data_IF_291432963352
#
_entry.id   IF_291432963352
#
_cell.length_a   1.000
_cell.length_b   1.000
_cell.length_c   1.000
_cell.angle_alpha   90.00
_cell.angle_beta   90.00
_cell.angle_gamma   90.00
#
_symmetry.space_group_name_H-M   'P 1'
#
loop_
_entity.id
_entity.type
_entity.pdbx_description
1 polymer ?
#
# COMPACT_ATOMS: atom_id res chain seq x y z
N UNK A 1 6.27 -0.01 6.96
CA UNK A 1 7.79 0.59 6.33
C UNK A 1 8.66 -0.32 7.42
N UNK A 2 8.21 0.13 8.69
CA UNK A 2 9.42 0.41 9.71
C UNK A 2 10.18 -1.29 10.10
N UNK A 3 8.98 -2.34 9.57
CA UNK A 3 9.54 -4.01 9.76
C UNK A 3 10.32 -4.58 8.57
N UNK A 4 9.99 -4.20 7.40
CA UNK A 4 10.80 -4.97 6.57
C UNK A 4 12.21 -3.90 6.18
N UNK A 5 12.34 -2.63 6.67
CA UNK A 5 13.59 -2.20 6.92
C UNK A 5 14.02 -2.99 8.03
N UNK A 6 13.39 -3.30 9.41
CA UNK A 6 14.58 -3.43 10.52
C UNK A 6 15.16 -5.32 9.95
N UNK A 7 14.05 -5.80 9.39
CA UNK A 7 14.73 -7.17 8.77
C UNK A 7 15.62 -7.28 8.25
N UNK A 8 15.97 -6.46 7.20
CA UNK A 8 16.62 -6.46 5.88
C UNK A 8 17.99 -5.66 6.52
N UNK A 9 17.97 -5.04 7.28
CA UNK A 9 19.28 -4.45 7.75
C UNK A 9 19.66 -5.16 8.85
N UNK A 10 19.08 -5.63 9.49
CA UNK A 10 19.96 -6.64 10.66
C UNK A 10 20.15 -8.02 10.21
N UNK A 11 21.55 -8.00 8.95
CA UNK A 11 21.77 -8.80 7.99
C UNK A 11 22.49 -10.66 8.90
N UNK A 12 22.79 -10.13 10.00
CA UNK A 12 23.42 -10.91 11.01
C UNK A 12 22.57 -11.98 11.87
N UNK A 13 20.89 -11.16 12.06
CA UNK A 13 20.30 -11.48 13.38
C UNK A 13 18.54 -11.68 13.08
N UNK A 14 17.85 -11.09 12.40
CA UNK A 14 16.81 -10.80 11.44
C UNK A 14 16.82 -11.17 10.45
N UNK A 15 17.44 -11.02 9.44
CA UNK A 15 16.97 -11.62 8.19
C UNK A 15 17.38 -13.37 8.17
N UNK A 16 19.00 -13.93 8.52
CA UNK A 16 18.89 -15.29 8.58
C UNK A 16 17.71 -15.90 9.48
N UNK A 17 17.65 -15.28 10.50
CA UNK A 17 15.52 -15.82 11.43
C UNK A 17 14.45 -15.62 10.76
N UNK A 18 14.46 -14.58 9.93
CA UNK A 18 13.03 -14.79 8.91
C UNK A 18 13.88 -15.54 7.54
N UNK A 19 14.23 -15.76 7.06
CA UNK A 19 14.57 -16.96 6.27
C UNK A 19 14.30 -18.05 6.66
N UNK A 20 15.16 -18.19 8.05
CA UNK A 20 14.90 -19.77 8.36
C UNK A 20 13.00 -19.63 8.76
N UNK A 21 12.60 -18.86 9.08
CA UNK A 21 11.00 -18.89 9.46
C UNK A 21 10.09 -19.40 8.48
N UNK A 22 10.99 -18.48 7.30
CA UNK A 22 9.81 -19.18 5.86
C UNK A 22 9.96 -20.07 5.57
N UNK A 23 11.72 -20.60 5.96
CA UNK A 23 11.93 -22.36 5.11
C UNK A 23 10.63 -23.10 5.28
N UNK A 24 10.92 -23.63 4.01
CA UNK A 24 9.33 -24.55 4.42
C UNK A 24 7.99 -24.47 3.71
N UNK A 25 7.91 -23.08 3.84
CA UNK A 25 6.71 -22.54 3.07
C UNK A 25 6.86 -22.00 1.99
N UNK A 26 5.68 -21.68 1.66
CA UNK A 26 5.60 -21.13 -0.03
C UNK A 26 6.26 -20.07 -0.24
N UNK A 27 6.75 -19.07 0.85
CA UNK A 27 7.54 -18.13 0.76
C UNK A 27 9.01 -18.25 0.96
N UNK A 28 9.54 -19.07 0.71
CA UNK A 28 11.14 -19.98 1.13
C UNK A 28 11.76 -18.37 0.03
N UNK A 29 12.78 -18.33 0.36
CA UNK A 29 13.54 -17.34 -0.50
C UNK A 29 13.09 -15.78 -0.08
N UNK A 30 11.70 -15.91 -0.05
CA UNK A 30 10.98 -14.47 -0.06
C UNK A 30 11.17 -13.42 1.17
N UNK A 31 11.65 -12.09 1.01
CA UNK A 31 11.78 -11.28 1.98
C UNK A 31 10.15 -10.00 1.96
N UNK A 32 9.80 -9.98 3.04
CA UNK A 32 9.11 -8.55 3.00
C UNK A 32 9.91 -7.13 1.95
N UNK A 33 8.99 -6.66 0.76
CA UNK A 33 9.93 -5.76 -0.47
C UNK A 33 9.40 -4.52 0.62
N UNK A 34 10.58 -3.86 0.65
CA UNK A 34 11.05 -2.31 1.01
C UNK A 34 10.24 -1.22 0.30
N UNK A 35 9.19 -0.10 1.07
CA UNK A 35 9.06 0.89 0.75
C UNK A 35 10.18 1.92 0.24
N UNK A 36 9.70 2.28 -0.63
CA UNK A 36 11.33 3.17 -1.56
C UNK A 36 10.28 4.09 -2.14
N UNK A 37 10.38 5.63 -1.28
CA UNK A 37 9.74 7.04 -1.38
C UNK A 37 9.85 7.06 -3.13
N UNK A 38 10.95 7.10 -3.58
CA UNK A 38 10.95 7.67 -5.02
C UNK A 38 10.62 6.45 -6.15
N UNK A 39 10.08 5.08 -5.98
CA UNK A 39 9.53 4.45 -6.27
C UNK A 39 8.37 4.38 -6.41
N UNK A 40 7.18 4.73 -7.51
CA UNK A 40 5.64 4.80 -7.04
C UNK A 40 5.14 3.69 -6.59
N UNK A 41 5.47 2.34 -7.04
CA UNK A 41 4.32 1.35 -6.56
C UNK A 41 4.96 0.88 -5.43
N UNK A 42 6.29 1.24 -4.57
CA UNK A 42 6.58 0.52 -3.81
C UNK A 42 6.33 0.23 -2.00
N UNK A 43 5.17 1.60 -2.06
CA UNK A 43 4.21 1.19 -0.78
C UNK A 43 3.03 0.18 -0.88
N UNK A 44 2.59 0.20 -2.53
CA UNK A 44 1.68 -0.77 -2.66
C UNK A 44 2.18 -1.53 -2.63
N UNK A 45 3.23 -2.88 -3.09
CA UNK A 45 4.08 -3.44 -3.48
C UNK A 45 4.25 -4.03 -1.68
N UNK A 46 4.85 -3.16 -1.11
CA UNK A 46 5.02 -3.83 0.44
C UNK A 46 3.90 -4.15 1.40
N UNK A 47 2.53 -3.32 0.92
CA UNK A 47 1.27 -3.63 1.33
C UNK A 47 0.76 -5.10 0.94
N UNK A 48 0.63 -5.10 -0.03
CA UNK A 48 0.37 -6.14 -1.14
C UNK A 48 1.33 -7.67 -0.58
N UNK A 49 2.41 -7.67 -0.36
CA UNK A 49 3.10 -8.87 0.28
C UNK A 49 2.92 -8.76 1.56
N UNK A 50 2.72 -7.71 2.25
CA UNK A 50 2.58 -7.62 3.78
C UNK A 50 1.04 -8.69 4.38
N UNK A 51 0.33 -8.28 3.38
CA UNK A 51 -1.33 -9.04 3.44
C UNK A 51 -0.87 -10.57 2.77
N UNK A 52 -0.44 -10.90 1.81
CA UNK A 52 -0.30 -11.73 1.32
C UNK A 52 0.44 -13.13 2.23
N UNK A 53 1.73 -12.15 3.11
CA UNK A 53 2.32 -13.39 3.89
C UNK A 53 2.41 -12.86 5.35
N UNK A 54 0.49 -12.70 5.73
CA UNK A 54 -0.01 -12.69 6.99
C UNK A 54 0.42 -13.29 8.31
N UNK A 55 0.28 -14.50 7.95
CA UNK A 55 0.46 -15.63 9.20
C UNK A 55 1.86 -15.53 9.42
N UNK A 56 2.56 -15.24 8.26
CA UNK A 56 4.55 -15.70 8.71
C UNK A 56 4.86 -14.52 9.37
N UNK A 57 4.21 -13.24 8.98
CA UNK A 57 4.54 -11.75 9.46
C UNK A 57 4.45 -11.77 10.86
N UNK A 58 2.85 -11.91 11.24
CA UNK A 58 1.80 -12.28 12.63
C UNK A 58 2.82 -12.89 13.57
N UNK A 59 3.42 -14.37 13.38
CA UNK A 59 3.98 -15.11 14.10
C UNK A 59 5.78 -14.45 14.28
N UNK A 60 6.27 -14.07 12.67
CA UNK A 60 7.31 -13.49 13.39
C UNK A 60 7.49 -12.40 14.24
N UNK A 61 6.79 -11.85 13.98
CA UNK A 61 6.26 -10.48 14.98
C UNK A 61 6.46 -10.83 16.67
N UNK A 62 5.00 -11.66 16.75
CA UNK A 62 5.10 -11.66 18.33
C UNK A 62 6.04 -13.19 18.69
N UNK A 63 7.23 -13.50 18.16
CA UNK A 63 7.92 -14.44 18.45
C UNK A 63 9.41 -13.63 19.44
N UNK A 64 8.64 -13.46 21.08
CA UNK A 64 9.82 -12.87 21.98
C UNK A 64 10.78 -12.65 21.70
N UNK A 65 12.05 -13.58 20.89
CA UNK A 65 12.83 -13.26 20.55
C UNK A 65 13.29 -12.36 19.63
N UNK A 66 12.60 -11.92 18.97
CA UNK A 66 12.77 -11.28 17.62
C UNK A 66 12.81 -8.99 18.23
N UNK A 67 12.25 -9.55 19.66
CA UNK A 67 12.02 -8.29 20.02
C UNK A 67 11.48 -6.96 18.78
N UNK A 68 10.12 -7.55 18.39
CA UNK A 68 9.66 -6.80 17.29
C UNK A 68 8.37 -6.82 17.84
N UNK A 69 7.71 -7.32 18.82
CA UNK A 69 6.40 -7.11 19.91
C UNK A 69 5.70 -5.59 19.65
N UNK A 70 6.63 -4.90 19.30
CA UNK A 70 5.91 -3.57 19.68
C UNK A 70 5.33 -3.18 17.94
N UNK A 71 5.60 -4.18 17.39
CA UNK A 71 5.26 -3.47 15.34
C UNK A 71 3.25 -4.99 15.48
N UNK A 72 3.39 -5.50 15.97
CA UNK A 72 2.49 -6.50 16.25
C UNK A 72 1.05 -5.53 15.90
N UNK A 73 0.58 -6.23 14.84
CA UNK A 73 -0.71 -5.49 14.48
C UNK A 73 -1.94 -5.88 14.85
N UNK A 74 -2.60 -5.02 15.16
CA UNK A 74 -4.10 -6.01 15.53
C UNK A 74 -5.06 -6.46 14.01
N UNK A 75 -6.22 -7.06 14.68
CA UNK A 75 -7.12 -7.58 13.32
C UNK A 75 -7.73 -6.25 12.97
N UNK A 76 -7.95 -4.86 13.59
CA UNK A 76 -8.51 -3.43 12.75
C UNK A 76 -6.96 -3.05 11.80
N UNK A 77 -6.06 -3.00 12.53
CA UNK A 77 -4.95 -2.10 11.71
C UNK A 77 -4.87 -3.50 10.30
N UNK A 78 -4.78 -4.50 10.59
CA UNK A 78 -4.85 -5.86 9.61
C UNK A 78 -6.11 -5.85 7.99
N UNK A 79 -7.24 -5.35 8.70
CA UNK A 79 -8.34 -4.88 7.82
C UNK A 79 -8.16 -3.55 7.40
N UNK A 80 -7.81 -2.77 7.84
CA UNK A 80 -7.52 -1.30 7.45
C UNK A 80 -6.30 -1.54 6.38
N UNK A 81 -4.94 -2.21 6.37
CA UNK A 81 -4.25 -1.96 5.51
C UNK A 81 -4.61 -2.89 3.87
N UNK A 82 -5.86 -3.88 4.19
CA UNK A 82 -6.82 -4.52 3.73
C UNK A 82 -7.30 -3.80 2.65
N UNK A 83 -8.00 -2.92 2.99
CA UNK A 83 -9.03 -2.15 2.81
C UNK A 83 -8.43 -1.09 1.60
N UNK A 84 -7.13 -0.52 2.27
CA UNK A 84 -6.42 0.28 1.69
C UNK A 84 -5.99 0.21 0.45
N UNK A 85 -5.50 -1.59 0.16
CA UNK A 85 -5.00 -2.17 -1.01
C UNK A 85 -5.72 -2.25 -1.82
N UNK A 86 -7.16 -2.67 -1.73
CA UNK A 86 -8.17 -3.16 -2.31
C UNK A 86 -8.49 -1.52 -3.04
N UNK A 87 -8.67 -0.99 -2.37
CA UNK A 87 -8.95 0.37 -3.28
C UNK A 87 -8.26 1.03 -4.00
N UNK A 88 -6.40 0.92 -4.14
CA UNK A 88 -5.81 1.51 -4.83
C UNK A 88 -5.45 0.30 -5.78
N UNK A 89 -5.51 -0.88 -5.45
CA UNK A 89 -5.20 -1.72 -6.53
C UNK A 89 -5.14 -1.61 -8.25
N UNK A 90 -6.82 -1.31 -8.60
CA UNK A 90 -6.82 -1.09 -9.98
C UNK A 90 -6.02 0.04 -10.57
N UNK A 91 -6.36 1.06 -9.87
CA UNK A 91 -5.62 1.97 -10.36
C UNK A 91 -3.59 1.87 -10.54
N UNK A 92 -2.98 1.29 -9.55
CA UNK A 92 -1.66 1.11 -9.43
C UNK A 92 -1.30 0.07 -10.46
N UNK A 93 -2.25 -1.06 -10.52
CA UNK A 93 -2.07 -2.44 -12.03
C UNK A 93 -2.27 -1.31 -13.46
N UNK A 94 -3.23 -0.49 -13.59
CA UNK A 94 -3.28 0.51 -14.70
C UNK A 94 -1.96 0.97 -14.81
N UNK A 95 -1.82 2.03 -14.26
CA UNK A 95 -0.55 3.31 -14.49
C UNK A 95 0.67 2.14 -14.35
N UNK A 96 0.84 0.60 -14.09
CA UNK A 96 1.93 -0.21 -13.92
C UNK A 96 2.05 -0.88 -15.39
N UNK A 97 1.22 -1.18 -16.14
CA UNK A 97 1.11 -1.40 -17.26
C UNK A 97 2.09 -1.03 -18.69
N UNK A 98 1.97 -1.72 -19.91
CA UNK A 98 2.75 -0.43 -20.88
C UNK A 98 1.92 0.49 -21.58
N UNK A 99 1.05 0.99 -21.43
CA UNK A 99 0.13 1.49 -22.22
C UNK A 99 -0.93 3.02 -21.29
N UNK A 100 -0.42 3.11 -20.31
CA UNK A 100 -1.41 4.17 -19.94
C UNK A 100 -1.15 5.59 -20.69
N UNK A 101 -1.56 6.41 -20.72
CA UNK A 101 -1.91 7.49 -21.41
C UNK A 101 -2.36 8.90 -20.90
N UNK A 102 -1.71 9.78 -20.87
CA UNK A 102 -1.89 11.31 -20.16
C UNK A 102 -3.49 11.35 -19.93
N UNK A 103 -4.14 11.51 -20.90
CA UNK A 103 -5.70 11.60 -21.10
C UNK A 103 -6.38 10.37 -20.37
N UNK A 104 -5.82 9.00 -19.50
CA UNK A 104 -6.57 8.51 -18.66
C UNK A 104 -6.03 8.88 -17.63
N UNK A 105 -5.09 9.62 -16.69
CA UNK A 105 -5.10 10.15 -15.65
C UNK A 105 -6.22 10.65 -14.81
N UNK A 106 -6.90 11.63 -15.62
CA UNK A 106 -8.55 12.13 -14.97
C UNK A 106 -9.50 11.39 -14.81
N UNK A 107 -9.57 9.90 -15.61
CA UNK A 107 -10.85 9.15 -15.49
C UNK A 107 -10.09 8.15 -14.25
N UNK A 108 -8.92 7.82 -14.21
CA UNK A 108 -8.35 7.02 -12.69
C UNK A 108 -8.29 7.83 -11.99
N UNK A 109 -8.33 9.17 -11.77
CA UNK A 109 -8.10 9.95 -10.54
C UNK A 109 -9.71 9.92 -10.29
N UNK A 110 -10.93 10.48 -11.03
CA UNK A 110 -12.33 10.08 -10.80
C UNK A 110 -12.18 8.80 -9.98
N UNK A 111 -12.20 7.64 -10.67
CA UNK A 111 -12.21 6.29 -10.12
C UNK A 111 -12.05 6.21 -8.39
N UNK A 112 -10.49 7.02 -8.35
CA UNK A 112 -10.10 6.87 -6.75
C UNK A 112 -11.02 7.75 -5.87
N UNK A 113 -11.19 9.10 -6.66
CA UNK A 113 -11.89 9.86 -6.11
C UNK A 113 -13.17 9.23 -5.30
N UNK A 114 -14.00 8.50 -6.36
CA UNK A 114 -15.18 8.19 -6.01
C UNK A 114 -15.04 7.01 -4.56
N UNK A 115 -14.00 6.28 -5.13
CA UNK A 115 -13.64 4.70 -4.39
C UNK A 115 -13.23 5.37 -2.70
N UNK A 116 -12.59 6.49 -2.71
CA UNK A 116 -12.81 7.51 -1.42
C UNK A 116 -13.79 7.30 -0.57
N UNK A 117 -14.36 8.77 -1.64
CA UNK A 117 -15.61 8.73 -1.41
C UNK A 117 -16.74 7.61 -0.74
N UNK A 118 -16.56 6.74 -1.41
CA UNK A 118 -17.79 5.76 -0.72
C UNK A 118 -16.90 4.76 0.41
N UNK A 119 -15.52 4.76 0.85
CA UNK A 119 -15.11 3.96 1.52
C UNK A 119 -15.69 5.21 2.74
N UNK A 120 -15.50 6.75 2.46
CA UNK A 120 -15.50 7.59 4.05
C UNK A 120 -17.22 7.41 4.44
N UNK A 121 -18.07 7.31 3.32
CA UNK A 121 -19.53 6.89 3.71
C UNK A 121 -19.72 5.78 4.39
N UNK A 122 -19.03 5.03 3.88
CA UNK A 122 -19.40 3.48 4.15
C UNK A 122 -18.97 2.79 5.56
N UNK A 123 -19.32 3.58 6.59
CA UNK A 123 -19.11 2.98 7.96
C UNK A 123 -19.20 1.46 8.32
N UNK A 124 -19.95 0.67 7.99
CA UNK A 124 -20.05 -0.70 7.74
C UNK A 124 -19.20 -1.55 7.48
N UNK A 125 -18.30 -1.39 6.23
CA UNK A 125 -17.38 -2.05 5.21
C UNK A 125 -15.95 -1.33 5.66
N UNK A 126 -15.89 -0.20 6.12
CA UNK A 126 -14.37 0.69 7.10
C UNK A 126 -13.88 1.12 8.10
N UNK A 127 -13.13 0.71 8.64
CA UNK A 127 -12.85 1.13 9.95
C UNK A 127 -12.56 2.45 9.84
N UNK A 128 -12.63 3.03 11.23
CA UNK A 128 -12.02 4.80 11.76
C UNK A 128 -10.82 5.08 10.90
N UNK A 129 -9.68 4.26 10.97
CA UNK A 129 -8.21 4.91 10.97
C UNK A 129 -8.63 4.24 9.36
N UNK A 130 -9.54 3.83 8.68
CA UNK A 130 -8.87 3.84 7.04
C UNK A 130 -9.90 4.73 6.26
N UNK A 131 -10.83 5.31 6.87
CA UNK A 131 -11.73 6.59 6.79
C UNK A 131 -11.25 7.79 7.45
N UNK A 132 -10.37 7.97 7.91
CA UNK A 132 -9.35 8.94 8.29
C UNK A 132 -8.12 9.01 7.25
N UNK A 133 -7.43 8.38 6.80
CA UNK A 133 -6.35 8.04 5.56
C UNK A 133 -7.34 8.15 4.36
N UNK A 134 -8.47 7.69 3.92
CA UNK A 134 -9.03 8.01 2.83
C UNK A 134 -9.63 9.88 2.90
N UNK A 135 -9.79 10.08 3.75
CA UNK A 135 -9.69 11.45 3.96
C UNK A 135 -8.59 12.75 3.68
N UNK A 136 -7.40 11.76 4.25
CA UNK A 136 -6.00 12.39 3.48
C UNK A 136 -5.98 12.40 2.27
N UNK A 137 -6.15 11.13 1.82
CA UNK A 137 -5.89 10.76 0.94
C UNK A 137 -6.97 11.89 -0.81
N UNK A 138 -8.13 11.89 -0.11
CA UNK A 138 -8.99 12.99 -1.11
C UNK A 138 -8.29 14.25 -1.08
N UNK A 139 -7.75 14.91 -0.02
CA UNK A 139 -7.06 16.39 -0.28
C UNK A 139 -5.88 16.41 -0.88
N UNK A 140 -4.95 15.13 -0.73
CA UNK A 140 -4.10 15.48 -1.78
C UNK A 140 -4.50 14.64 -3.15
N UNK A 141 -5.59 14.10 -3.28
CA UNK A 141 -6.01 14.10 -4.79
C UNK A 141 -6.59 15.71 -5.09
N UNK A 142 -7.53 16.13 -4.57
CA UNK A 142 -7.94 17.51 -4.49
C UNK A 142 -6.93 18.78 -4.90
N UNK A 143 -5.65 18.04 -4.48
CA UNK A 143 -4.26 19.27 -4.51
C UNK A 143 -3.46 19.08 -6.31
N UNK A 144 -3.85 17.52 -6.62
CA UNK A 144 -3.45 17.12 -8.20
C UNK A 144 -4.34 17.59 -9.02
N UNK A 145 -5.94 17.33 -8.65
CA UNK A 145 -6.68 17.66 -9.64
C UNK A 145 -6.32 19.08 -9.95
N UNK A 146 -6.56 20.64 -9.30
CA UNK A 146 -5.56 21.53 -9.64
C UNK A 146 -4.36 21.80 -10.20
N UNK A 147 -3.58 20.73 -9.71
CA UNK A 147 -2.67 21.54 -10.83
C UNK A 147 -2.68 20.52 -12.23
N UNK A 148 -3.39 19.20 -12.27
CA UNK A 148 -4.33 18.72 -13.47
C UNK A 148 -4.61 19.92 -14.39
N UNK A 149 -5.53 20.68 -13.57
CA UNK A 149 -6.53 22.04 -14.87
C UNK A 149 -5.66 22.85 -14.89
N UNK A 150 -4.55 22.94 -14.26
CA UNK A 150 -3.66 24.62 -14.57
C UNK A 150 -2.72 24.26 -15.35
N UNK A 151 -2.77 23.02 -16.19
CA UNK A 151 -1.70 22.23 -16.47
C UNK A 151 -2.30 22.32 -18.28
N UNK A 152 -1.29 22.89 -19.23
CA UNK A 152 -1.87 22.78 -20.60
C UNK A 152 -1.93 21.64 -21.27
N UNK A 153 -1.27 21.04 -20.81
CA UNK A 153 -0.95 19.66 -21.17
C UNK A 153 -1.83 18.61 -21.22
N UNK A 154 -2.44 18.85 -20.28
CA UNK A 154 -3.88 17.99 -19.61
C UNK A 154 -5.02 18.37 -20.26
N UNK A 155 -5.14 19.44 -20.28
CA UNK A 155 -6.36 20.43 -21.04
C UNK A 155 -5.87 19.73 -22.91
N UNK A 156 -5.14 19.95 -23.20
CA UNK A 156 -4.79 19.61 -24.90
C UNK A 156 -4.80 18.34 -24.85
N UNK A 157 -4.34 17.42 -24.00
CA UNK A 157 -4.76 15.99 -23.74
C UNK A 157 -5.95 15.35 -23.82
N UNK A 158 -7.26 16.05 -23.20
CA UNK A 158 -8.62 16.38 -22.71
C UNK A 158 -9.41 16.86 -23.63
N UNK A 159 -9.06 17.81 -24.26
CA UNK A 159 -9.48 18.91 -25.46
C UNK A 159 -9.71 18.38 -26.90
N UNK A 160 -10.12 17.04 -27.29
CA UNK A 160 -10.09 16.38 -28.44
C UNK A 160 -11.41 15.79 -28.41
#
# INVERSE_FOLDING_TARGET
RKISFKIIHSTMLLLPKWREHVAGTKFEGRVLPRDVATRWNSTYDMMSAFLEMKEQVSEFLDRSSNRLSDFVLDDDEWEAIKGLVSILKDATLFFSSHNPSVADIIPAMDAIDQSFATGIVNRQATSAPVRHALSIGKRTLNKYYQLTDESHIYRMAIGK
#
